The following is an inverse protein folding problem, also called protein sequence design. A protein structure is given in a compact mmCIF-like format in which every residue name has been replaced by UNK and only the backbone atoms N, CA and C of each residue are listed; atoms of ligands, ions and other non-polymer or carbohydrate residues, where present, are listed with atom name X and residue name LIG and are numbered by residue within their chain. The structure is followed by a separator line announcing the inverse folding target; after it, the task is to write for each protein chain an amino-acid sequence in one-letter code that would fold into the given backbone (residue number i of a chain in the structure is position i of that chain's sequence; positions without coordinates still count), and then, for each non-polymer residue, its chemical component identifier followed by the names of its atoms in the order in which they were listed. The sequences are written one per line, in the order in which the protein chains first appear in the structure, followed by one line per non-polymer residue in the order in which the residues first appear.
data_IF_685897963786
#
_entry.id   IF_685897963786
#
_cell.length_a   1.000
_cell.length_b   1.000
_cell.length_c   1.000
_cell.angle_alpha   90.00
_cell.angle_beta   90.00
_cell.angle_gamma   90.00
#
_symmetry.space_group_name_H-M   'P 1'
#
loop_
_entity.id
_entity.type
_entity.pdbx_description
1 polymer ?
#
# COMPACT_ATOMS: atom_id res chain seq x y z
N UNK A 1 24.21 -40.43 -0.79
CA UNK A 1 23.82 -39.16 -1.98
C UNK A 1 22.80 -38.16 -1.07
N UNK A 2 23.74 -37.16 -0.45
CA UNK A 2 23.68 -36.43 0.35
C UNK A 2 22.34 -35.34 -0.82
N UNK A 3 21.85 -34.17 -0.09
CA UNK A 3 21.13 -33.34 -0.16
C UNK A 3 19.89 -33.06 -0.01
N UNK A 4 19.01 -31.85 0.35
CA UNK A 4 19.44 -31.07 1.59
C UNK A 4 18.35 -30.42 2.21
N UNK A 5 18.61 -29.99 3.28
CA UNK A 5 17.27 -29.80 4.53
C UNK A 5 17.18 -28.44 4.27
N UNK A 6 16.16 -27.15 4.11
CA UNK A 6 15.97 -25.87 4.50
C UNK A 6 15.52 -25.87 5.94
N UNK A 7 15.96 -26.30 6.80
CA UNK A 7 15.72 -26.06 8.41
C UNK A 7 16.15 -25.54 8.82
N UNK A 8 17.72 -25.04 8.60
CA UNK A 8 18.58 -24.46 9.73
C UNK A 8 19.02 -22.83 9.61
N UNK A 9 18.39 -22.24 8.47
CA UNK A 9 18.40 -20.36 8.85
C UNK A 9 17.37 -19.58 9.12
N UNK A 10 16.07 -20.35 9.42
CA UNK A 10 14.79 -19.37 10.44
C UNK A 10 15.34 -19.86 11.44
N UNK A 11 15.81 -20.66 12.45
CA UNK A 11 15.91 -21.03 13.70
C UNK A 11 16.90 -20.04 14.14
N UNK A 12 18.25 -19.68 13.38
CA UNK A 12 19.25 -19.00 14.08
C UNK A 12 18.84 -17.71 14.31
N UNK A 13 18.18 -17.24 13.14
CA UNK A 13 17.40 -15.87 13.11
C UNK A 13 16.74 -15.39 14.34
N UNK A 14 15.82 -16.65 14.17
CA UNK A 14 15.20 -16.28 15.81
C UNK A 14 15.29 -16.39 17.36
N UNK A 15 16.70 -16.91 16.99
CA UNK A 15 17.34 -17.44 18.27
C UNK A 15 18.06 -15.99 18.25
N UNK A 16 18.62 -15.58 17.64
CA UNK A 16 19.74 -14.40 17.97
C UNK A 16 18.39 -13.19 18.10
N UNK A 17 17.49 -13.54 17.46
CA UNK A 17 16.40 -12.06 18.08
C UNK A 17 15.91 -12.26 19.68
N UNK A 18 15.82 -13.22 19.96
CA UNK A 18 15.58 -13.70 21.05
C UNK A 18 16.65 -13.32 22.47
N UNK A 19 17.91 -13.52 21.98
CA UNK A 19 18.95 -12.89 22.79
C UNK A 19 18.84 -11.67 23.14
N UNK A 20 18.45 -10.83 21.74
CA UNK A 20 19.39 -9.64 22.08
C UNK A 20 17.74 -8.68 22.68
N UNK A 21 16.51 -9.25 22.79
CA UNK A 21 15.49 -9.00 23.84
C UNK A 21 15.74 -9.58 24.91
N UNK A 22 16.27 -10.22 25.24
CA UNK A 22 16.84 -10.94 26.78
C UNK A 22 17.88 -9.55 27.72
N UNK A 23 18.32 -9.04 27.26
CA UNK A 23 19.25 -7.90 27.63
C UNK A 23 18.79 -6.20 27.95
N UNK A 24 17.51 -6.42 27.01
CA UNK A 24 17.03 -4.62 27.61
C UNK A 24 15.95 -5.43 28.60
N UNK A 25 15.53 -4.21 29.12
CA UNK A 25 14.37 -4.42 29.66
C UNK A 25 13.47 -3.34 28.79
N UNK A 26 12.29 -4.24 28.11
CA UNK A 26 11.43 -3.75 27.21
C UNK A 26 10.20 -3.50 28.34
N UNK A 27 10.00 -2.24 28.39
CA UNK A 27 9.15 -1.52 29.40
C UNK A 27 7.83 -0.54 28.73
N UNK A 28 8.04 -0.75 26.98
CA UNK A 28 7.07 0.24 26.46
C UNK A 28 7.20 -0.68 25.19
N UNK A 29 6.44 -0.26 24.06
CA UNK A 29 5.84 -0.62 22.95
C UNK A 29 7.25 -0.26 21.98
N UNK A 30 8.12 0.92 22.25
CA UNK A 30 8.61 1.85 21.80
C UNK A 30 9.82 1.13 21.86
N UNK A 31 10.82 0.44 23.16
CA UNK A 31 11.82 -0.01 23.13
C UNK A 31 11.81 -1.72 22.38
N UNK A 32 10.86 -1.87 21.38
CA UNK A 32 10.73 -2.97 20.60
C UNK A 32 12.13 -2.48 19.46
N UNK A 33 12.39 -3.24 18.82
CA UNK A 33 13.46 -3.43 17.85
C UNK A 33 12.51 -3.24 16.22
N UNK A 34 12.84 -2.30 15.43
CA UNK A 34 12.29 -1.87 14.05
C UNK A 34 12.08 -3.15 13.29
N UNK A 35 12.80 -4.51 13.38
CA UNK A 35 12.17 -5.48 12.39
C UNK A 35 11.18 -5.74 13.70
N UNK A 36 10.37 -5.54 14.59
CA UNK A 36 8.98 -5.87 15.20
C UNK A 36 8.32 -5.17 14.33
N UNK A 37 8.47 -4.11 14.30
CA UNK A 37 7.34 -3.30 13.40
C UNK A 37 7.00 -3.57 12.26
N UNK A 38 8.39 -3.76 11.49
CA UNK A 38 7.83 -4.20 10.31
C UNK A 38 6.93 -5.57 10.03
N UNK A 39 7.20 -6.63 10.54
CA UNK A 39 7.18 -7.83 10.92
C UNK A 39 5.66 -7.30 11.54
N UNK A 40 4.84 -6.53 12.09
CA UNK A 40 3.44 -6.27 12.60
C UNK A 40 3.23 -5.49 11.50
N UNK A 41 3.60 -4.39 10.47
CA UNK A 41 3.10 -3.62 9.59
C UNK A 41 3.04 -4.83 8.17
N UNK A 42 3.39 -5.60 7.99
CA UNK A 42 3.38 -6.78 7.64
C UNK A 42 1.49 -7.20 7.43
N UNK A 43 0.75 -6.82 8.73
CA UNK A 43 -0.58 -7.72 8.71
C UNK A 43 -1.65 -6.59 8.70
N UNK A 44 -0.84 -5.07 8.30
CA UNK A 44 -1.99 -3.95 8.53
C UNK A 44 -2.17 -3.61 7.24
N UNK A 45 -3.37 -2.85 6.52
CA UNK A 45 -2.70 -1.76 5.31
C UNK A 45 -2.13 -0.46 5.16
N UNK A 46 -1.48 -0.41 4.30
CA UNK A 46 -0.95 0.95 4.41
C UNK A 46 -1.21 1.97 5.30
N UNK A 47 -3.03 2.33 4.46
CA UNK A 47 -3.22 3.54 5.31
C UNK A 47 -3.91 3.32 7.07
N UNK A 48 -3.99 1.92 7.23
CA UNK A 48 -4.00 1.89 8.69
C UNK A 48 -2.66 2.07 9.65
N UNK A 49 -1.75 1.69 8.77
CA UNK A 49 -0.24 1.95 9.54
C UNK A 49 -0.27 3.75 9.65
N UNK A 50 -0.59 4.35 8.65
CA UNK A 50 -0.46 5.89 8.64
C UNK A 50 -1.20 6.36 9.90
N UNK A 51 -2.73 6.20 10.05
CA UNK A 51 -3.57 6.52 10.74
C UNK A 51 -2.84 6.52 12.38
N UNK A 52 -2.59 5.04 12.58
CA UNK A 52 -2.54 4.49 13.73
C UNK A 52 -1.21 4.56 13.93
N UNK A 53 0.26 4.91 13.47
CA UNK A 53 1.36 4.88 13.49
C UNK A 53 2.24 6.44 13.42
N UNK A 54 1.51 7.13 12.72
CA UNK A 54 2.08 8.57 12.44
C UNK A 54 1.96 9.30 13.56
N UNK A 55 1.71 8.92 14.37
CA UNK A 55 0.87 10.03 15.40
C UNK A 55 1.17 10.03 17.08
N UNK A 56 2.19 8.51 17.14
CA UNK A 56 2.59 7.73 18.61
C UNK A 56 3.75 9.05 18.83
N UNK A 57 4.86 8.95 18.51
CA UNK A 57 5.95 9.77 18.16
C UNK A 57 7.15 9.81 17.18
N UNK A 58 7.94 10.33 17.20
CA UNK A 58 8.83 10.81 16.30
C UNK A 58 9.77 10.16 15.77
N UNK A 59 10.01 8.56 17.01
CA UNK A 59 10.35 7.13 16.16
C UNK A 59 9.89 6.39 15.03
N UNK A 60 8.71 6.42 15.40
CA UNK A 60 7.57 5.82 14.33
C UNK A 60 7.16 6.62 12.96
N UNK A 61 7.18 7.60 13.20
CA UNK A 61 6.93 8.61 12.35
C UNK A 61 8.54 8.68 11.37
N UNK A 62 9.54 8.50 12.09
CA UNK A 62 10.84 8.03 11.26
C UNK A 62 10.94 6.87 10.24
N UNK A 63 10.07 6.10 11.37
CA UNK A 63 10.13 4.53 10.47
C UNK A 63 9.28 4.35 9.34
N UNK A 64 8.11 5.25 9.34
CA UNK A 64 7.37 5.77 8.30
C UNK A 64 7.70 5.91 7.04
N UNK A 65 8.65 7.32 7.62
CA UNK A 65 9.54 7.93 6.35
C UNK A 65 10.65 7.28 5.70
N UNK A 66 10.99 6.07 6.78
CA UNK A 66 11.93 4.97 5.95
C UNK A 66 11.95 4.53 4.54
N UNK A 67 13.48 4.16 4.24
CA UNK A 67 13.17 3.84 2.41
C UNK A 67 12.73 2.73 2.74
N UNK A 68 13.03 1.80 4.05
CA UNK A 68 12.66 0.47 3.86
C UNK A 68 11.45 -0.47 4.01
N UNK A 69 10.73 0.38 3.98
CA UNK A 69 9.05 0.39 4.22
C UNK A 69 8.57 -0.15 3.52
N UNK A 70 8.15 -1.45 2.91
CA UNK A 70 7.41 -1.68 2.05
C UNK A 70 5.98 -2.05 2.30
N UNK A 71 5.51 -0.93 2.09
CA UNK A 71 3.93 -0.98 2.15
C UNK A 71 3.34 -1.02 1.35
N UNK A 72 1.78 -2.13 1.50
CA UNK A 72 1.24 -1.81 0.27
C UNK A 72 0.06 -1.55 1.01
N UNK A 73 -0.85 -0.92 -0.02
CA UNK A 73 -2.14 0.00 0.23
C UNK A 73 -3.38 -0.42 -0.49
N UNK A 74 -4.55 -0.56 0.08
CA UNK A 74 -6.07 -1.10 -0.49
C UNK A 74 -6.78 -0.16 -0.07
N UNK A 75 -6.91 0.58 -0.79
CA UNK A 75 -8.27 1.77 -1.16
C UNK A 75 -9.27 0.94 -1.11
N UNK A 76 -10.41 0.59 -0.21
CA UNK A 76 -11.56 0.67 -0.28
C UNK A 76 -12.38 1.85 -0.35
N UNK A 77 -13.25 2.27 -1.77
CA UNK A 77 -13.73 3.23 -1.99
C UNK A 77 -15.22 3.04 -2.06
N UNK A 78 -15.84 1.77 -1.01
CA UNK A 78 -17.18 1.63 -1.56
C UNK A 78 -17.61 1.83 -0.17
N UNK A 79 -18.11 2.80 0.21
CA UNK A 79 -19.24 3.05 1.69
C UNK A 79 -18.34 3.95 3.05
N UNK A 80 -18.76 5.19 2.83
CA UNK A 80 -19.98 5.98 3.92
C UNK A 80 -20.66 7.14 3.50
N UNK A 81 -21.62 7.19 3.70
CA UNK A 81 -22.53 8.33 3.24
C UNK A 81 -21.75 9.90 3.74
N UNK A 82 -20.66 10.23 4.22
CA UNK A 82 -19.99 11.38 4.15
C UNK A 82 -18.77 11.24 4.45
N UNK A 83 -17.82 10.86 3.41
CA UNK A 83 -17.06 11.30 2.29
C UNK A 83 -16.78 10.23 1.58
N UNK A 84 -16.99 11.52 0.68
CA UNK A 84 -16.61 11.25 -1.08
C UNK A 84 -15.29 11.52 -0.91
N UNK A 85 -14.55 9.94 -0.77
CA UNK A 85 -12.94 10.14 -0.77
C UNK A 85 -12.67 10.61 -2.27
N UNK A 86 -12.24 11.57 -2.54
CA UNK A 86 -11.67 12.13 -3.77
C UNK A 86 -10.65 11.30 -4.15
N UNK A 87 -10.28 11.44 -5.49
CA UNK A 87 -9.18 11.28 -5.96
C UNK A 87 -8.36 12.26 -5.33
N UNK A 88 -8.37 13.25 -5.06
CA UNK A 88 -7.20 14.36 -4.18
C UNK A 88 -6.72 13.99 -3.06
N UNK A 89 -7.86 13.27 -2.19
CA UNK A 89 -7.30 12.52 -0.99
C UNK A 89 -6.31 11.18 -1.31
N UNK A 90 -6.61 10.88 -2.57
CA UNK A 90 -4.91 10.40 -2.76
C UNK A 90 -3.99 10.54 -3.18
N UNK A 91 -3.93 11.95 -3.82
CA UNK A 91 -2.29 12.80 -3.68
C UNK A 91 -2.45 13.48 -2.56
N UNK A 92 -2.62 13.31 -1.29
CA UNK A 92 -2.49 13.63 -0.22
C UNK A 92 -1.74 12.64 1.00
N UNK A 93 -2.08 11.42 0.55
CA UNK A 93 -1.58 10.19 1.14
C UNK A 93 -0.37 10.25 1.15
N UNK A 94 0.58 10.49 -0.96
CA UNK A 94 2.05 10.06 -0.43
C UNK A 94 2.62 11.17 0.10
N UNK A 95 2.03 12.21 0.11
CA UNK A 95 2.79 13.94 1.11
C UNK A 95 2.75 13.37 2.34
N UNK A 96 1.95 12.81 2.87
CA UNK A 96 2.11 12.18 4.29
C UNK A 96 3.02 11.02 4.74
N UNK A 97 3.06 10.21 3.72
CA UNK A 97 3.67 9.06 3.80
C UNK A 97 4.01 8.32 2.98
N UNK A 98 5.56 7.65 2.59
CA UNK A 98 5.90 6.52 1.95
C UNK A 98 6.40 6.71 0.73
N UNK A 99 7.40 7.23 0.25
CA UNK A 99 8.22 6.94 -0.97
C UNK A 99 8.21 5.76 -1.63
N UNK A 100 8.03 4.90 -1.31
CA UNK A 100 8.76 3.53 -1.59
C UNK A 100 7.18 2.81 -1.75
N UNK A 101 6.36 3.40 -2.02
CA UNK A 101 4.77 2.60 -2.27
C UNK A 101 5.10 1.41 -3.48
N UNK A 102 4.93 0.30 -2.89
CA UNK A 102 5.30 -0.62 -3.80
C UNK A 102 4.34 -1.20 -4.85
N UNK A 103 3.09 -1.32 -4.29
CA UNK A 103 2.07 -1.98 -4.41
C UNK A 103 0.54 -1.27 -3.79
N UNK A 104 -0.21 -0.55 -5.24
CA UNK A 104 -1.31 0.07 -4.68
C UNK A 104 -2.59 -0.68 -5.46
N UNK A 105 -3.65 -0.41 -4.73
CA UNK A 105 -4.49 -1.63 -4.84
C UNK A 105 -5.81 -0.27 -4.34
N UNK A 106 -6.65 -0.26 -5.61
CA UNK A 106 -7.76 0.73 -5.34
C UNK A 106 -8.79 -0.38 -5.76
N UNK A 107 -10.58 -0.32 -5.04
CA UNK A 107 -11.54 -0.74 -5.34
C UNK A 107 -12.63 0.23 -5.17
N UNK A 108 -13.01 0.66 -6.30
CA UNK A 108 -14.18 1.90 -6.24
C UNK A 108 -15.15 1.20 -6.69
N UNK A 109 -16.39 1.88 -6.57
CA UNK A 109 -17.86 1.50 -7.39
C UNK A 109 -18.14 3.09 -7.74
N UNK A 110 -19.36 2.58 -8.69
CA UNK A 110 -20.08 4.30 -9.62
C UNK A 110 -19.23 5.67 -9.64
N UNK A 111 -17.82 5.92 -9.21
CA UNK A 111 -17.48 7.03 -9.33
C UNK A 111 -16.59 7.19 -10.94
N UNK A 112 -16.90 7.15 -11.87
CA UNK A 112 -16.35 7.30 -13.59
C UNK A 112 -14.95 8.19 -13.33
N UNK A 113 -14.76 8.76 -12.25
CA UNK A 113 -12.82 9.54 -12.56
C UNK A 113 -11.90 8.58 -12.25
N UNK A 114 -12.62 7.35 -11.44
CA UNK A 114 -11.23 6.80 -11.57
C UNK A 114 -10.57 5.63 -12.69
N UNK A 115 -11.76 5.86 -13.40
CA UNK A 115 -11.48 5.16 -14.83
C UNK A 115 -10.76 6.09 -16.15
N UNK A 116 -10.16 7.40 -15.30
CA UNK A 116 -9.30 8.38 -16.33
C UNK A 116 -8.13 8.09 -16.13
N UNK A 117 -7.34 7.46 -17.30
CA UNK A 117 -6.14 6.49 -16.95
C UNK A 117 -5.27 7.79 -17.08
N UNK A 118 -5.34 8.54 -17.97
CA UNK A 118 -4.43 9.81 -18.06
C UNK A 118 -3.76 10.39 -16.22
N UNK A 119 -5.16 10.82 -15.58
CA UNK A 119 -5.01 10.76 -14.40
C UNK A 119 -3.84 9.83 -13.21
N UNK A 120 -4.55 8.86 -13.32
CA UNK A 120 -3.48 7.85 -12.88
C UNK A 120 -2.26 7.56 -13.34
N UNK A 121 -1.85 7.84 -14.11
CA UNK A 121 -0.62 7.90 -15.09
C UNK A 121 0.48 9.04 -14.51
N UNK A 122 -0.23 10.16 -14.20
CA UNK A 122 0.15 11.64 -13.78
C UNK A 122 0.75 11.67 -12.02
N UNK A 123 -0.18 11.00 -11.91
CA UNK A 123 -0.27 10.55 -9.78
C UNK A 123 0.70 9.37 -9.59
N UNK A 124 0.90 8.28 -10.76
CA UNK A 124 1.46 7.21 -10.30
C UNK A 124 3.21 8.08 -10.64
N UNK A 125 4.01 8.52 -11.61
CA UNK A 125 4.68 8.99 -11.75
C UNK A 125 5.21 10.38 -10.90
N UNK A 126 4.60 11.27 -10.13
CA UNK A 126 4.69 12.18 -9.54
C UNK A 126 4.69 11.63 -8.33
N UNK A 127 3.84 10.62 -7.44
CA UNK A 127 3.56 10.24 -6.28
C UNK A 127 4.06 9.07 -5.97
N UNK A 128 4.21 8.34 -6.39
CA UNK A 128 4.75 6.60 -6.38
C UNK A 128 5.74 6.44 -7.32
N UNK A 129 7.12 7.01 -7.33
CA UNK A 129 7.95 6.44 -8.67
C UNK A 129 8.30 5.18 -8.47
N UNK A 130 8.26 4.57 -7.06
CA UNK A 130 8.58 3.11 -6.97
C UNK A 130 7.37 2.39 -6.83
N UNK A 131 6.53 2.53 -8.09
CA UNK A 131 4.94 1.72 -7.86
C UNK A 131 5.60 0.50 -8.72
N UNK A 132 5.46 -0.71 -8.22
CA UNK A 132 6.12 -1.85 -9.12
C UNK A 132 4.67 -2.39 -9.68
N UNK A 133 3.54 -2.44 -8.70
CA UNK A 133 1.98 -2.80 -8.97
C UNK A 133 0.98 -1.93 -8.93
N UNK A 134 0.28 -1.43 -10.00
CA UNK A 134 -0.94 -0.94 -9.60
C UNK A 134 -2.66 -1.82 -10.17
N UNK A 135 -3.23 -2.62 -8.90
CA UNK A 135 -4.47 -2.36 -8.94
C UNK A 135 -5.93 -1.57 -9.53
N UNK A 136 -6.60 -1.71 -10.09
CA UNK A 136 -7.67 -1.36 -10.41
C UNK A 136 -8.95 -2.00 -10.03
N UNK A 137 -9.67 -2.20 -9.38
CA UNK A 137 -10.94 -2.97 -8.98
C UNK A 137 -12.42 -2.16 -9.34
N UNK A 138 -13.13 -1.93 -10.28
CA UNK A 138 -14.24 -1.17 -10.70
C UNK A 138 -15.11 -1.79 -10.72
N UNK A 139 -16.19 -1.84 -9.79
CA UNK A 139 -17.89 -2.52 -9.79
C UNK A 139 -18.54 -1.37 -9.75
N UNK A 140 -19.39 -1.77 -10.71
CA UNK A 140 -20.45 -1.06 -11.65
C UNK A 140 -22.09 -1.88 -11.23
N UNK A 141 -22.75 -1.05 -10.77
CA UNK A 141 -24.09 -1.38 -9.78
C UNK A 141 -24.91 -1.51 -11.75
N UNK A 142 -24.43 -1.90 -12.90
CA UNK A 142 -25.63 -1.56 -14.02
C UNK A 142 -26.61 -1.65 -13.77
N UNK A 143 -27.53 -0.49 -13.87
CA UNK A 143 -29.04 -0.54 -14.14
C UNK A 143 -29.64 -0.32 -15.47
N UNK A 144 -28.85 0.46 -16.39
CA UNK A 144 -29.38 0.69 -17.54
C UNK A 144 -28.36 0.47 -18.98
N UNK A 145 -28.98 0.41 -19.95
CA UNK A 145 -27.83 -0.28 -20.74
C UNK A 145 -27.10 1.40 -21.58
N UNK A 146 -27.94 2.24 -21.20
CA UNK A 146 -26.99 3.68 -22.03
C UNK A 146 -24.88 3.62 -21.33
N UNK A 147 -25.32 3.29 -20.20
CA UNK A 147 -23.80 3.54 -19.92
C UNK A 147 -22.64 2.99 -20.06
N UNK A 148 -22.83 1.75 -20.69
CA UNK A 148 -21.66 0.88 -21.20
C UNK A 148 -20.99 1.33 -22.46
N UNK A 149 -21.24 2.22 -23.15
CA UNK A 149 -20.66 2.93 -24.28
C UNK A 149 -19.45 3.94 -23.69
N UNK A 150 -20.54 4.57 -22.69
CA UNK A 150 -19.10 5.42 -22.09
C UNK A 150 -18.25 4.83 -21.55
N UNK A 151 -18.12 3.95 -20.74
CA UNK A 151 -17.23 2.78 -19.96
C UNK A 151 -15.99 2.06 -20.60
N UNK A 152 -16.51 1.89 -22.18
CA UNK A 152 -15.90 1.40 -22.98
C UNK A 152 -14.38 2.40 -23.23
N UNK A 153 -14.95 3.34 -23.89
CA UNK A 153 -14.13 4.52 -24.17
C UNK A 153 -12.79 4.72 -22.73
N UNK A 154 -13.24 5.12 -21.72
CA UNK A 154 -12.28 5.18 -20.70
C UNK A 154 -11.60 4.25 -20.06
N UNK A 155 -12.24 2.85 -19.92
CA UNK A 155 -11.46 1.43 -19.97
C UNK A 155 -10.26 1.54 -20.90
N UNK A 156 -10.51 1.70 -22.25
CA UNK A 156 -9.74 1.58 -22.89
C UNK A 156 -8.50 2.55 -22.86
N UNK A 157 -8.51 3.56 -22.47
CA UNK A 157 -7.03 4.19 -21.73
C UNK A 157 -6.04 3.67 -21.12
N UNK A 158 -6.14 2.55 -20.22
CA UNK A 158 -5.42 1.54 -19.62
C UNK A 158 -4.60 0.64 -20.43
N UNK A 159 -4.72 0.99 -21.93
CA UNK A 159 -4.14 0.00 -23.27
C UNK A 159 -2.81 0.98 -23.62
N UNK A 160 -2.10 2.22 -22.94
CA UNK A 160 -0.74 3.23 -23.56
C UNK A 160 0.19 1.95 -22.65
N UNK A 161 1.25 2.59 -23.64
CA UNK A 161 2.21 1.86 -23.23
C UNK A 161 3.13 1.83 -21.84
N UNK A 162 2.25 2.85 -21.30
CA UNK A 162 2.64 3.06 -20.04
C UNK A 162 2.01 1.85 -18.94
N UNK A 163 1.34 1.81 -19.01
CA UNK A 163 0.27 0.39 -18.82
C UNK A 163 0.81 -1.07 -18.99
N UNK A 164 1.04 -0.90 -20.46
CA UNK A 164 1.83 -2.16 -20.53
C UNK A 164 3.10 -2.73 -20.38
N UNK A 165 3.98 -1.50 -20.70
CA UNK A 165 5.04 -2.36 -20.24
C UNK A 165 5.45 -1.87 -18.55
N UNK A 166 4.51 -1.81 -17.68
CA UNK A 166 4.79 -1.66 -16.42
C UNK A 166 4.12 -3.24 -15.94
N UNK A 167 4.07 -4.25 -16.59
CA UNK A 167 3.10 -5.46 -15.80
C UNK A 167 4.48 -6.39 -15.19
#
# INVERSE_FOLDING_TARGET
MDELEPKVVFNESLEKKTKILRNHSITRIEDLPNEIFYEIFDYFDGCEIVETFSHLNSQFEQLLHSSSLLIKTHFYLFHHQEMITTFNELVIFPTKTCSNLKILSISSSKNIIFLDAHRWERLILHCYPQLEKFYLNYYDHMNNDNQYQIYSGRINQFSSSFWIDRK
#
